data_IF_407917520528
#
_entry.id   IF_407917520528
#
_cell.length_a   1.000
_cell.length_b   1.000
_cell.length_c   1.000
_cell.angle_alpha   90.00
_cell.angle_beta   90.00
_cell.angle_gamma   90.00
#
_symmetry.space_group_name_H-M   'P 1'
#
loop_
_entity.id
_entity.type
_entity.pdbx_description
1 polymer ?
#
# COMPACT_ATOMS: atom_id res chain seq x y z
N UNK A 1 16.30 -45.15 5.06
CA UNK A 1 15.28 -44.80 5.52
C UNK A 1 14.84 -44.13 4.72
N UNK A 2 13.61 -43.76 4.31
CA UNK A 2 13.04 -42.59 3.40
C UNK A 2 12.18 -42.21 4.51
N UNK A 3 12.71 -40.84 4.61
CA UNK A 3 11.99 -39.73 5.07
C UNK A 3 10.70 -39.57 4.15
N UNK A 4 9.25 -40.01 4.46
CA UNK A 4 8.42 -39.60 4.03
C UNK A 4 7.77 -38.46 3.65
N UNK A 5 7.88 -37.62 2.80
CA UNK A 5 7.33 -36.37 2.56
C UNK A 5 6.04 -36.29 2.52
N UNK A 6 5.49 -36.19 3.45
CA UNK A 6 4.00 -35.33 4.03
C UNK A 6 3.60 -34.32 3.10
N UNK A 7 3.07 -34.76 2.24
CA UNK A 7 2.58 -33.00 1.34
C UNK A 7 1.30 -32.42 2.42
N UNK A 8 2.08 -31.64 3.77
CA UNK A 8 1.37 -30.95 4.85
C UNK A 8 0.13 -29.84 4.21
N UNK A 9 -0.57 -30.28 3.49
CA UNK A 9 -1.50 -29.53 2.33
C UNK A 9 -2.18 -28.27 3.65
N UNK A 10 -2.26 -28.73 4.78
CA UNK A 10 -3.17 -27.82 6.00
C UNK A 10 -2.16 -26.73 6.50
N UNK A 11 -0.74 -27.14 7.01
CA UNK A 11 -0.22 -26.60 7.59
C UNK A 11 0.44 -25.66 6.44
N UNK A 12 0.68 -25.85 5.19
CA UNK A 12 1.24 -24.70 4.22
C UNK A 12 0.21 -23.93 3.59
N UNK A 13 -1.18 -24.11 3.17
CA UNK A 13 -2.18 -23.27 3.11
C UNK A 13 -2.44 -22.27 4.38
N UNK A 14 -2.16 -22.32 5.38
CA UNK A 14 -2.86 -21.53 6.69
C UNK A 14 -1.30 -20.88 6.46
N UNK A 15 -0.22 -21.64 6.54
CA UNK A 15 1.17 -20.64 6.50
C UNK A 15 0.86 -19.23 5.86
N UNK A 16 0.67 -19.60 4.28
CA UNK A 16 0.62 -19.08 3.01
C UNK A 16 -0.38 -17.71 3.39
N UNK A 17 -1.60 -18.43 3.93
CA UNK A 17 -2.68 -17.33 4.51
C UNK A 17 -2.23 -16.31 5.31
N UNK A 18 -1.60 -16.81 6.08
CA UNK A 18 -0.98 -16.27 7.58
C UNK A 18 0.26 -14.95 6.81
N UNK A 19 1.07 -15.47 6.42
CA UNK A 19 1.82 -14.92 5.44
C UNK A 19 1.57 -13.68 4.66
N UNK A 20 0.51 -13.93 4.12
CA UNK A 20 -0.54 -13.04 2.68
C UNK A 20 -1.03 -12.19 3.86
N UNK A 21 -1.18 -12.62 4.92
CA UNK A 21 -2.08 -11.95 5.79
C UNK A 21 -1.36 -10.68 6.69
N UNK A 22 -0.13 -10.81 6.59
CA UNK A 22 1.15 -10.19 7.75
C UNK A 22 1.79 -8.97 6.18
N UNK A 23 1.85 -9.43 5.03
CA UNK A 23 2.52 -8.68 4.29
C UNK A 23 1.63 -7.51 3.87
N UNK A 24 0.19 -7.74 3.70
CA UNK A 24 -0.79 -7.28 3.68
C UNK A 24 -1.35 -6.23 4.84
N UNK A 25 -1.12 -6.77 6.49
CA UNK A 25 -0.79 -5.73 6.97
C UNK A 25 0.22 -4.56 7.10
N UNK A 26 1.06 -4.99 7.03
CA UNK A 26 2.62 -4.31 6.85
C UNK A 26 2.28 -3.67 5.42
N UNK A 27 2.10 -3.68 4.48
CA UNK A 27 1.54 -3.42 3.21
C UNK A 27 0.54 -1.96 3.69
N UNK A 28 -0.23 -2.28 4.26
CA UNK A 28 -1.32 -1.07 4.99
C UNK A 28 -0.65 0.09 5.99
N UNK A 29 -0.57 -0.49 6.25
CA UNK A 29 1.29 0.01 7.75
C UNK A 29 1.88 1.13 7.23
N UNK A 30 2.46 0.74 5.58
CA UNK A 30 3.44 1.19 4.92
C UNK A 30 2.52 2.08 4.36
N UNK A 31 1.28 2.06 3.49
CA UNK A 31 0.81 3.25 3.21
C UNK A 31 0.01 4.32 3.78
N UNK A 32 -0.50 3.37 5.14
CA UNK A 32 -0.81 4.91 6.02
C UNK A 32 -0.23 5.40 6.42
N UNK A 33 0.99 5.32 6.83
CA UNK A 33 2.09 6.28 6.85
C UNK A 33 2.24 7.17 6.09
N UNK A 34 2.71 6.39 4.40
CA UNK A 34 3.08 7.10 3.83
C UNK A 34 1.90 8.34 3.39
N UNK A 35 0.58 8.04 3.22
CA UNK A 35 -0.99 8.92 3.39
C UNK A 35 -0.74 10.01 4.68
N UNK A 36 -0.43 9.01 5.56
CA UNK A 36 -0.20 10.15 6.86
C UNK A 36 0.25 11.60 7.08
N UNK A 37 1.70 11.58 6.66
CA UNK A 37 2.89 11.68 6.66
C UNK A 37 2.81 12.88 5.32
N UNK A 38 2.19 12.64 4.38
CA UNK A 38 1.74 13.52 3.27
C UNK A 38 0.49 14.54 3.83
N UNK A 39 -0.36 13.83 4.23
CA UNK A 39 -1.32 14.45 4.87
C UNK A 39 -1.04 15.58 5.56
N UNK A 40 0.11 14.76 6.08
CA UNK A 40 -0.17 15.94 7.71
C UNK A 40 0.95 17.25 6.95
N UNK A 41 1.78 17.11 6.10
CA UNK A 41 2.61 18.02 5.28
C UNK A 41 1.98 19.46 4.64
N UNK A 42 1.19 18.86 4.02
CA UNK A 42 0.12 19.39 3.05
C UNK A 42 -1.12 19.98 3.92
N UNK A 43 -1.79 19.89 4.96
CA UNK A 43 -2.63 19.82 5.27
C UNK A 43 -2.44 20.28 6.80
N UNK A 44 -1.75 20.32 7.03
CA UNK A 44 -1.18 20.58 8.63
C UNK A 44 -2.42 19.46 9.47
N UNK A 45 -2.06 19.74 10.78
CA UNK A 45 -2.35 19.24 12.12
C UNK A 45 -3.64 19.08 12.40
N UNK A 46 -4.66 18.53 10.93
CA UNK A 46 -6.03 17.95 11.25
C UNK A 46 -5.83 16.90 10.62
N UNK A 47 -5.03 15.99 10.35
CA UNK A 47 -5.09 14.84 9.87
C UNK A 47 -5.03 13.61 11.07
N UNK A 48 -5.61 12.61 10.67
CA UNK A 48 -5.55 11.72 11.97
C UNK A 48 -4.96 10.04 11.65
N UNK A 49 -3.88 9.16 11.96
CA UNK A 49 -3.07 8.15 11.29
C UNK A 49 -3.90 7.33 11.34
N UNK A 50 -5.41 7.25 11.58
CA UNK A 50 -6.71 6.20 11.52
C UNK A 50 -7.46 6.70 10.41
N UNK A 51 -7.67 7.90 9.87
CA UNK A 51 -7.81 8.72 8.64
C UNK A 51 -7.32 7.97 7.14
N UNK A 52 -5.82 7.78 7.80
CA UNK A 52 -4.65 8.14 6.53
C UNK A 52 -4.76 6.58 6.30
N UNK A 53 -4.88 5.46 7.59
CA UNK A 53 -5.31 4.32 7.10
C UNK A 53 -6.18 3.50 6.79
N UNK A 54 -7.42 4.80 6.87
CA UNK A 54 -8.40 4.38 6.42
C UNK A 54 -8.39 4.32 4.96
N UNK A 55 -8.06 5.53 4.13
CA UNK A 55 -8.10 5.60 2.93
C UNK A 55 -6.92 4.99 2.12
N UNK A 56 -5.61 3.90 2.86
CA UNK A 56 -5.28 3.06 2.74
C UNK A 56 -5.66 1.81 2.26
N UNK A 57 -6.43 1.04 3.12
CA UNK A 57 -7.19 -0.05 3.11
C UNK A 57 -8.21 0.07 2.05
N UNK A 58 -9.67 1.34 2.29
CA UNK A 58 -10.12 1.73 1.24
C UNK A 58 -10.11 1.94 0.15
N UNK A 59 -8.90 3.00 -0.26
CA UNK A 59 -8.64 3.41 -1.45
C UNK A 59 -7.78 2.10 -2.21
N UNK A 60 -6.95 1.54 -1.59
CA UNK A 60 -6.23 0.30 -2.26
C UNK A 60 -7.20 -0.65 -2.57
N UNK A 61 -8.64 -1.17 -1.93
CA UNK A 61 -9.58 -1.68 -2.15
C UNK A 61 -10.54 -1.11 -3.76
N UNK A 62 -10.76 0.18 -3.55
CA UNK A 62 -11.50 1.15 -4.50
C UNK A 62 -11.07 1.12 -5.58
N UNK A 63 -9.75 1.77 -5.35
CA UNK A 63 -8.92 2.60 -6.90
C UNK A 63 -8.60 0.69 -7.19
N UNK A 64 -8.27 -0.21 -6.66
CA UNK A 64 -7.47 -1.42 -7.21
C UNK A 64 -9.01 -1.81 -8.04
N UNK A 65 -10.17 -1.87 -7.44
CA UNK A 65 -10.91 -2.31 -7.96
C UNK A 65 -11.91 -1.44 -9.42
N UNK A 66 -11.44 -0.70 -9.06
CA UNK A 66 -11.68 0.47 -10.60
C UNK A 66 -10.97 0.19 -11.71
N UNK A 67 -9.18 0.06 -11.33
CA UNK A 67 -8.69 -0.05 -12.08
C UNK A 67 -8.73 -1.38 -12.62
N UNK A 68 -8.80 -2.67 -11.86
CA UNK A 68 -9.65 -3.93 -12.35
C UNK A 68 -10.53 -3.99 -12.95
N UNK A 69 -11.46 -3.94 -13.10
CA UNK A 69 -13.04 -3.67 -13.14
C UNK A 69 -13.36 -3.06 -14.23
N UNK A 70 -13.24 -1.75 -14.19
CA UNK A 70 -13.42 -0.67 -15.24
C UNK A 70 -12.80 -0.43 -16.57
N UNK A 71 -11.25 -1.28 -17.01
CA UNK A 71 -10.75 -1.12 -17.84
C UNK A 71 -12.04 -2.20 -18.98
N UNK A 72 -12.76 -3.07 -18.63
CA UNK A 72 -13.57 -3.90 -19.42
C UNK A 72 -14.67 -3.13 -19.90
N UNK A 73 -15.00 -2.15 -18.99
CA UNK A 73 -16.37 -1.31 -19.28
C UNK A 73 -16.17 -0.09 -20.04
N UNK A 74 -14.85 1.26 -19.76
CA UNK A 74 -14.73 1.90 -20.27
C UNK A 74 -13.49 2.19 -20.54
N UNK A 75 -12.72 1.08 -21.07
CA UNK A 75 -11.54 1.36 -21.07
C UNK A 75 -10.13 1.67 -20.51
N UNK A 76 -9.01 1.27 -20.50
CA UNK A 76 -7.86 1.87 -19.41
C UNK A 76 -7.52 2.87 -19.11
N UNK A 77 -8.00 3.85 -20.08
CA UNK A 77 -7.63 5.59 -19.55
C UNK A 77 -8.87 5.95 -18.97
N UNK A 78 -10.29 5.19 -19.03
CA UNK A 78 -11.35 5.66 -18.26
C UNK A 78 -11.00 5.38 -16.83
N UNK A 79 -10.68 3.73 -16.52
CA UNK A 79 -10.84 3.37 -15.49
C UNK A 79 -9.46 4.06 -14.35
N UNK A 80 -8.42 4.60 -15.14
CA UNK A 80 -7.60 4.89 -14.19
C UNK A 80 -8.26 6.46 -13.72
N UNK A 81 -8.58 7.39 -14.63
CA UNK A 81 -9.16 8.52 -14.25
C UNK A 81 -10.78 8.26 -13.24
N UNK A 82 -11.37 7.55 -13.41
CA UNK A 82 -12.59 6.77 -12.26
C UNK A 82 -11.73 6.93 -11.03
N UNK A 83 -10.86 5.49 -11.48
CA UNK A 83 -10.18 5.35 -9.74
C UNK A 83 -9.16 6.64 -8.75
N UNK A 84 -8.91 7.54 -10.17
CA UNK A 84 -8.15 8.94 -9.81
C UNK A 84 -8.83 10.05 -9.27
N UNK A 85 -10.29 9.76 -9.68
CA UNK A 85 -11.51 10.07 -9.17
C UNK A 85 -12.24 10.15 -7.49
N UNK A 86 -12.02 8.45 -7.32
CA UNK A 86 -12.20 7.90 -5.99
C UNK A 86 -11.53 8.28 -5.61
N UNK A 87 -10.27 8.13 -5.63
CA UNK A 87 -8.72 8.33 -4.60
C UNK A 87 -9.00 10.00 -4.18
N UNK A 88 -9.12 10.79 -5.19
CA UNK A 88 -9.32 12.22 -4.92
C UNK A 88 -10.89 12.42 -3.84
N UNK A 89 -11.45 12.04 -4.16
CA UNK A 89 -12.92 12.19 -2.81
C UNK A 89 -12.52 11.34 -1.47
N UNK A 90 -11.95 10.21 -1.60
CA UNK A 90 -11.53 9.89 -0.44
C UNK A 90 -10.89 10.43 0.67
N UNK A 91 -9.38 11.02 -0.13
CA UNK A 91 -8.59 12.38 0.37
C UNK A 91 -9.53 13.05 0.69
N UNK A 92 -10.52 13.85 -0.06
CA UNK A 92 -10.71 15.13 0.44
C UNK A 92 -12.36 14.98 1.53
N UNK A 93 -13.02 13.52 1.83
CA UNK A 93 -13.88 13.11 2.09
C UNK A 93 -12.98 12.95 4.10
N UNK A 94 -12.12 11.70 4.06
CA UNK A 94 -11.48 11.81 5.15
C UNK A 94 -10.49 13.03 5.71
N UNK A 95 -10.06 13.71 4.80
CA UNK A 95 -8.87 14.65 5.39
C UNK A 95 -9.65 16.09 5.63
N UNK A 96 -11.37 16.12 5.02
CA UNK A 96 -11.99 17.56 5.37
C UNK A 96 -11.07 18.49 4.80
N UNK A 97 -10.73 17.94 4.08
CA UNK A 97 -9.76 19.23 3.28
C UNK A 97 -10.82 20.32 1.67
N UNK A 98 -10.75 21.42 1.41
CA UNK A 98 -10.84 21.59 -0.03
C UNK A 98 -9.96 21.16 -0.93
N UNK A 99 -10.39 21.06 -2.48
CA UNK A 99 -10.32 20.57 -3.82
C UNK A 99 -8.87 21.01 -3.99
N UNK A 100 -8.12 21.84 -3.64
CA UNK A 100 -6.68 22.16 -3.09
C UNK A 100 -6.05 21.38 -2.71
N UNK A 101 -6.34 21.19 -0.97
CA UNK A 101 -5.78 19.98 -0.38
C UNK A 101 -5.55 18.40 -0.96
N UNK A 102 -7.17 17.87 -1.29
CA UNK A 102 -6.68 16.97 -2.11
C UNK A 102 -5.57 16.69 -3.07
N UNK A 103 -5.55 17.61 -4.41
CA UNK A 103 -4.48 17.55 -5.09
C UNK A 103 -3.24 18.07 -4.65
N UNK A 104 -2.90 18.48 -3.59
CA UNK A 104 -1.98 18.41 -2.81
C UNK A 104 -1.00 17.29 -2.19
N UNK A 105 -2.14 16.70 -1.56
CA UNK A 105 -2.03 15.23 -0.75
C UNK A 105 -1.49 14.53 -1.65
N UNK A 106 -2.16 14.57 -3.17
CA UNK A 106 -1.69 13.24 -3.98
C UNK A 106 -0.56 13.51 -4.56
N UNK A 107 -0.26 14.75 -4.70
CA UNK A 107 1.26 15.29 -4.94
C UNK A 107 1.90 14.78 -4.20
N UNK A 108 2.10 14.85 -2.75
CA UNK A 108 2.82 14.97 -2.20
C UNK A 108 2.96 13.47 -1.28
N UNK A 109 1.95 12.88 -1.48
CA UNK A 109 1.90 11.01 -1.55
C UNK A 109 2.99 10.61 -2.47
N UNK A 110 2.56 10.87 -3.70
CA UNK A 110 3.50 10.51 -4.98
C UNK A 110 4.98 10.66 -4.37
N UNK A 111 5.55 11.71 -3.53
CA UNK A 111 6.94 12.24 -3.38
C UNK A 111 7.27 11.71 -2.21
N UNK A 112 6.83 11.19 -0.69
CA UNK A 112 6.38 10.38 0.26
C UNK A 112 6.85 8.87 -0.49
N UNK A 113 5.80 8.46 -1.55
CA UNK A 113 6.00 7.17 -2.20
C UNK A 113 7.36 6.79 -2.33
N UNK A 114 8.20 7.84 -3.25
CA UNK A 114 9.42 7.88 -3.98
C UNK A 114 10.59 7.58 -2.46
N UNK A 115 10.35 8.77 -1.70
CA UNK A 115 11.19 8.80 -0.52
C UNK A 115 11.03 6.75 0.17
N UNK A 116 9.94 6.51 0.46
CA UNK A 116 9.63 5.35 1.08
C UNK A 116 10.41 4.24 0.22
N UNK A 117 10.13 3.85 -0.72
CA UNK A 117 10.84 2.97 -2.10
C UNK A 117 12.26 2.85 -2.17
N UNK A 118 12.70 4.41 -1.80
CA UNK A 118 14.25 4.26 -1.92
C UNK A 118 14.80 3.93 -0.58
N UNK A 119 14.38 4.22 0.73
CA UNK A 119 14.79 3.73 1.72
C UNK A 119 14.59 1.91 1.96
N UNK A 120 13.51 1.39 1.59
CA UNK A 120 12.84 0.35 1.26
C UNK A 120 13.91 -0.30 0.12
N UNK A 121 14.42 0.01 -0.94
CA UNK A 121 14.97 -0.61 -2.03
C UNK A 121 17.01 -0.29 -1.43
N UNK A 122 16.93 0.36 -0.70
CA UNK A 122 18.47 0.44 0.31
C UNK A 122 18.42 -0.53 1.33
N UNK A 123 17.35 -0.67 1.69
CA UNK A 123 17.73 -1.55 2.79
C UNK A 123 17.26 -2.83 2.29
N UNK A 124 16.41 -3.67 1.02
CA UNK A 124 16.19 -4.40 0.62
C UNK A 124 17.94 -5.02 -0.27
N UNK A 125 18.36 -4.08 -0.91
CA UNK A 125 19.53 -4.14 -1.30
C UNK A 125 20.91 -4.72 -0.06
N UNK A 126 20.47 -3.81 0.94
CA UNK A 126 20.91 -4.15 2.14
C UNK A 126 21.24 -5.40 2.80
N UNK A 127 20.08 -5.87 2.77
CA UNK A 127 19.57 -7.47 3.04
C UNK A 127 20.32 -8.02 2.12
N UNK A 128 20.04 -8.33 0.59
CA UNK A 128 20.33 -9.21 -0.11
C UNK A 128 22.07 -9.09 -0.44
N UNK A 129 22.55 -7.96 0.11
CA UNK A 129 24.18 -8.13 0.32
C UNK A 129 24.58 -8.76 1.46
N UNK A 130 23.92 -8.64 2.41
CA UNK A 130 24.43 -9.23 3.89
C UNK A 130 23.80 -10.18 4.32
N UNK A 131 22.66 -11.08 3.52
CA UNK A 131 22.51 -12.24 3.82
C UNK A 131 23.04 -13.47 3.19
N UNK A 132 23.83 -13.08 2.12
CA UNK A 132 24.76 -14.22 1.55
C UNK A 132 25.71 -14.23 2.40
N UNK A 133 26.56 -13.56 3.37
CA UNK A 133 27.57 -13.42 4.43
C UNK A 133 27.27 -14.29 5.55
N UNK A 134 26.01 -14.90 5.75
CA UNK A 134 26.07 -15.16 7.01
C UNK A 134 25.76 -16.88 6.99
N UNK A 135 27.46 -17.25 7.32
CA UNK A 135 27.48 -18.76 7.42
C UNK A 135 26.82 -19.28 8.21
N UNK A 136 26.12 -20.32 7.92
CA UNK A 136 25.05 -21.05 8.62
C UNK A 136 23.78 -20.92 8.59
N UNK A 137 23.44 -20.88 7.33
CA UNK A 137 22.32 -21.22 7.36
C UNK A 137 22.53 -21.94 5.88
#
# INVERSE_FOLDING_TARGET
>A
MAQLAVPSLGTGLISVLVGFLVVFIIYLLIIGFVLWLAGEIVVGRRVTFGEALGIAGVGTFLVGAAIAFLPAIIGSIGGLLVGLLIFLLLVKHYFKTGWLGAIGVSIMAVIVCIVVIFILGALALGAVFVLPRIPGL
#
